data_IF_392603347132
#
_entry.id   IF_392603347132
#
_cell.length_a   1.000
_cell.length_b   1.000
_cell.length_c   1.000
_cell.angle_alpha   90.00
_cell.angle_beta   90.00
_cell.angle_gamma   90.00
#
_symmetry.space_group_name_H-M   'P 1'
#
loop_
_entity.id
_entity.type
_entity.pdbx_description
1 polymer ?
#
# COMPACT_ATOMS: atom_id res chain seq x y z
N UNK A 1 17.16 19.43 29.76
CA UNK A 1 16.33 18.98 27.97
C UNK A 1 17.33 17.94 27.52
N UNK A 2 16.60 16.96 27.58
CA UNK A 2 17.39 15.97 26.84
C UNK A 2 16.32 14.81 25.72
N UNK A 3 15.47 16.00 25.30
CA UNK A 3 14.51 15.21 24.30
C UNK A 3 13.72 16.12 23.02
N UNK A 4 14.82 16.31 21.94
CA UNK A 4 14.61 16.74 20.75
C UNK A 4 15.66 15.81 19.96
N UNK A 5 16.44 15.58 20.02
CA UNK A 5 17.23 15.06 19.00
C UNK A 5 16.85 13.25 18.25
N UNK A 6 15.90 12.86 18.75
CA UNK A 6 15.33 11.68 18.55
C UNK A 6 14.26 12.04 17.42
N UNK A 7 13.48 12.82 17.35
CA UNK A 7 11.91 13.21 16.48
C UNK A 7 12.43 13.40 15.08
N UNK A 8 13.28 13.41 14.45
CA UNK A 8 13.60 14.42 13.24
C UNK A 8 14.49 12.90 12.50
N UNK A 9 14.15 11.50 12.63
CA UNK A 9 14.41 10.62 11.49
C UNK A 9 13.61 10.69 11.12
N UNK A 10 13.58 11.55 9.81
CA UNK A 10 12.06 11.35 9.18
C UNK A 10 12.73 10.38 7.68
N UNK A 11 12.63 9.30 7.97
CA UNK A 11 12.74 8.27 7.24
C UNK A 11 11.46 8.47 5.81
N UNK A 12 12.15 8.19 4.87
CA UNK A 12 10.86 8.48 3.48
C UNK A 12 10.24 6.74 3.68
N UNK A 13 8.78 6.78 4.12
CA UNK A 13 8.17 5.34 4.15
C UNK A 13 8.12 5.14 2.78
N UNK A 14 8.40 4.75 1.99
CA UNK A 14 8.81 4.91 0.55
C UNK A 14 7.40 3.44 0.49
N UNK A 15 7.30 2.39 1.10
CA UNK A 15 6.18 1.59 1.17
C UNK A 15 4.96 2.34 1.48
N UNK A 16 5.03 3.08 2.19
CA UNK A 16 3.44 3.61 2.53
C UNK A 16 3.25 4.62 1.43
N UNK A 17 4.40 5.73 0.81
CA UNK A 17 3.72 6.21 -0.40
C UNK A 17 3.23 5.28 -1.79
N UNK A 18 4.01 4.24 -2.02
CA UNK A 18 3.24 3.28 -3.30
C UNK A 18 2.26 3.04 -2.56
N UNK A 19 1.73 2.33 -1.57
CA UNK A 19 0.88 2.06 -0.90
C UNK A 19 -0.67 3.01 -1.16
N UNK A 20 -0.38 4.31 -0.76
CA UNK A 20 -0.92 5.65 -1.07
C UNK A 20 -1.30 6.31 -2.28
N UNK A 21 -0.69 5.90 -2.98
CA UNK A 21 -0.77 6.15 -4.26
C UNK A 21 -1.39 4.58 -5.23
N UNK A 22 -1.09 3.66 -4.95
CA UNK A 22 -2.08 2.30 -5.24
C UNK A 22 -4.07 2.85 -4.87
N UNK A 23 -3.90 3.10 -3.80
CA UNK A 23 -5.22 3.47 -3.03
C UNK A 23 -5.97 4.66 -4.13
N UNK A 24 -4.84 5.99 -3.96
CA UNK A 24 -5.47 6.76 -5.39
C UNK A 24 -6.20 6.53 -6.34
N UNK A 25 -5.05 5.61 -7.61
CA UNK A 25 -5.28 4.64 -8.70
C UNK A 25 -6.73 4.16 -8.50
N UNK A 26 -6.89 2.69 -7.49
CA UNK A 26 -7.95 2.61 -7.06
C UNK A 26 -9.11 2.85 -7.53
N UNK A 27 -9.41 4.00 -6.44
CA UNK A 27 -10.41 4.67 -6.83
C UNK A 27 -10.62 5.66 -8.01
N UNK A 28 -9.74 5.68 -8.97
CA UNK A 28 -9.73 6.27 -10.04
C UNK A 28 -9.91 4.97 -11.08
N UNK A 29 -10.26 3.66 -10.57
CA UNK A 29 -10.37 2.73 -11.37
C UNK A 29 -9.26 2.97 -12.43
N UNK A 30 -8.04 2.67 -12.32
CA UNK A 30 -6.87 2.58 -12.94
C UNK A 30 -6.22 1.55 -12.25
N UNK A 31 -6.80 0.17 -12.17
CA UNK A 31 -6.62 -0.98 -12.16
C UNK A 31 -5.26 -1.44 -12.04
N UNK A 32 -4.66 -1.28 -13.05
CA UNK A 32 -3.15 -1.85 -13.77
C UNK A 32 -2.56 -1.22 -12.97
N UNK A 33 -2.65 -0.11 -12.73
CA UNK A 33 -1.26 0.85 -12.13
C UNK A 33 -1.62 1.04 -10.36
N UNK A 34 -2.79 0.42 -10.01
CA UNK A 34 -3.10 0.74 -8.57
C UNK A 34 -2.49 -1.12 -8.10
N UNK A 35 -2.27 -2.38 -9.39
CA UNK A 35 -1.86 -3.03 -8.72
C UNK A 35 -0.04 -3.19 -8.78
N UNK A 36 0.23 -2.19 -9.60
CA UNK A 36 1.51 -2.16 -9.64
C UNK A 36 2.73 -1.02 -8.61
N UNK A 37 1.86 -0.41 -8.38
CA UNK A 37 2.42 0.14 -7.13
C UNK A 37 1.69 -0.38 -5.71
N UNK A 38 0.81 -1.27 -6.07
CA UNK A 38 0.19 -2.22 -4.59
C UNK A 38 1.60 -3.03 -4.19
N UNK A 39 2.14 -3.77 -5.45
CA UNK A 39 3.28 -4.69 -5.05
C UNK A 39 4.26 -4.35 -5.17
N UNK A 40 4.28 -2.86 -5.46
CA UNK A 40 5.48 -2.40 -5.27
C UNK A 40 5.82 -1.94 -3.17
N UNK A 41 4.62 -1.69 -2.61
CA UNK A 41 4.71 -1.41 -1.52
C UNK A 41 4.39 -2.48 -0.65
N UNK A 42 3.67 -3.75 -1.30
CA UNK A 42 4.09 -5.07 -0.61
C UNK A 42 5.46 -5.61 -0.15
N UNK A 43 6.38 -5.56 -1.57
CA UNK A 43 7.58 -6.02 -1.32
C UNK A 43 8.54 -5.17 -0.73
N UNK A 44 8.05 -3.90 -0.18
CA UNK A 44 8.66 -2.94 0.22
C UNK A 44 8.26 -2.99 1.84
N UNK A 45 7.38 -3.30 2.41
CA UNK A 45 7.01 -3.60 3.53
C UNK A 45 5.35 -4.19 3.63
N UNK A 46 5.72 -6.13 3.76
CA UNK A 46 4.71 -6.94 3.61
C UNK A 46 3.49 -6.43 4.30
N UNK A 47 3.60 -5.76 5.84
CA UNK A 47 3.01 -5.29 6.67
C UNK A 47 1.22 -4.84 5.78
N UNK A 48 1.58 -3.89 4.75
CA UNK A 48 0.73 -3.43 3.74
C UNK A 48 -0.65 -4.40 2.98
N UNK A 49 -0.33 -5.49 3.44
CA UNK A 49 -0.82 -7.15 3.32
C UNK A 49 -2.18 -6.95 3.72
N UNK A 50 -1.77 -7.46 4.78
CA UNK A 50 -3.39 -6.90 5.58
C UNK A 50 -4.27 -5.67 6.00
N UNK A 51 -3.11 -4.25 5.47
CA UNK A 51 -3.89 -3.39 5.36
C UNK A 51 -4.76 -3.05 4.35
N UNK A 52 -4.17 -3.67 3.01
CA UNK A 52 -5.16 -4.08 1.52
C UNK A 52 -6.49 -4.72 2.00
N UNK A 53 -6.36 -5.89 2.60
CA UNK A 53 -7.46 -6.71 2.66
C UNK A 53 -8.88 -5.75 3.67
N UNK A 54 -8.53 -5.16 4.21
CA UNK A 54 -9.98 -4.47 4.69
C UNK A 54 -10.10 -3.39 4.28
N UNK A 55 -9.03 -2.29 3.62
CA UNK A 55 -9.10 -0.94 2.90
C UNK A 55 -10.42 -0.34 1.78
N UNK A 56 -11.21 0.12 2.26
CA UNK A 56 -11.91 0.26 1.51
C UNK A 56 -11.68 0.72 0.09
N UNK A 57 -10.93 1.43 -0.54
CA UNK A 57 -9.94 2.33 -1.17
C UNK A 57 -9.87 1.35 -2.46
N UNK A 58 -9.42 -0.04 -2.05
CA UNK A 58 -9.67 -1.49 -3.05
C UNK A 58 -10.89 -1.69 -3.27
N UNK A 59 -11.88 -1.60 -3.29
CA UNK A 59 -13.16 -2.16 -3.03
C UNK A 59 -13.53 -1.90 -4.59
N UNK A 60 -13.29 -0.92 -5.60
CA UNK A 60 -13.20 -0.95 -6.57
C UNK A 60 -12.36 -2.65 -7.37
N UNK A 61 -11.54 -2.91 -6.86
CA UNK A 61 -10.64 -4.09 -7.53
C UNK A 61 -10.37 -5.01 -6.62
N UNK A 62 -11.64 -5.51 -5.55
CA UNK A 62 -11.40 -6.65 -4.26
C UNK A 62 -11.41 -7.38 -5.13
N UNK A 63 -12.44 -7.69 -5.72
CA UNK A 63 -12.57 -8.84 -7.16
C UNK A 63 -11.75 -9.26 -8.17
N UNK A 64 -10.88 -8.51 -8.30
CA UNK A 64 -9.78 -8.80 -9.54
C UNK A 64 -8.91 -9.72 -9.08
N UNK A 65 -8.74 -11.16 -9.63
CA UNK A 65 -7.97 -12.68 -9.22
C UNK A 65 -6.13 -12.29 -8.88
N UNK A 66 -5.91 -10.95 -9.60
CA UNK A 66 -4.61 -10.39 -9.25
C UNK A 66 -4.28 -9.87 -8.32
N UNK A 67 -5.47 -9.18 -7.50
CA UNK A 67 -5.54 -8.60 -6.52
C UNK A 67 -5.51 -9.30 -5.48
N UNK A 68 -6.57 -10.27 -5.67
CA UNK A 68 -6.57 -11.44 -4.30
C UNK A 68 -5.38 -12.03 -4.08
N UNK A 69 -4.79 -12.33 -5.41
CA UNK A 69 -3.75 -13.38 -5.01
C UNK A 69 -2.30 -12.11 -4.68
N UNK A 70 -2.10 -10.89 -4.41
CA UNK A 70 -1.62 -9.89 -3.48
C UNK A 70 -1.75 -10.17 -2.29
N UNK A 71 -3.03 -10.04 -2.37
CA UNK A 71 -3.24 -9.92 -0.53
C UNK A 71 -3.64 -11.46 0.27
N UNK A 72 -3.27 -12.35 -0.47
CA UNK A 72 -3.52 -13.41 0.35
C UNK A 72 -2.07 -14.22 0.88
N UNK A 73 -0.77 -13.64 0.21
CA UNK A 73 0.21 -14.31 0.20
C UNK A 73 0.42 -15.85 -0.15
N UNK A 74 1.59 -16.07 -0.19
CA UNK A 74 1.84 -17.57 -0.23
C UNK A 74 2.07 -18.33 1.48
#
# INVERSE_FOLDING_TARGET
MASLDKALEIKPDYAGTYYNKACLFALQTKIETALELLTTALNLDPKYQDMAKTDSDFDSIRDDPRFQALIQGE
#
